data_IF_132362859344
#
_entry.id   IF_132362859344
#
_cell.length_a   1.000
_cell.length_b   1.000
_cell.length_c   1.000
_cell.angle_alpha   90.00
_cell.angle_beta   90.00
_cell.angle_gamma   90.00
#
_symmetry.space_group_name_H-M   'P 1'
#
loop_
_entity.id
_entity.type
_entity.pdbx_description
1 polymer ?
#
# COMPACT_ATOMS: atom_id res chain seq x y z
N UNK A 1 -11.10 12.00 9.73
CA UNK A 1 -9.34 12.44 9.47
C UNK A 1 -8.91 12.50 9.11
N UNK A 2 -8.05 13.94 8.72
CA UNK A 2 -7.29 14.41 7.25
C UNK A 2 -6.32 13.32 7.13
N UNK A 3 -5.96 13.18 6.08
CA UNK A 3 -4.37 12.57 5.69
C UNK A 3 -3.14 13.51 6.53
N UNK A 4 -3.50 14.80 6.17
CA UNK A 4 -2.38 15.57 6.87
C UNK A 4 -2.12 15.23 8.31
N UNK A 5 -3.43 15.27 9.33
CA UNK A 5 -3.12 14.70 10.78
C UNK A 5 -2.96 13.29 11.01
N UNK A 6 -3.37 12.75 10.22
CA UNK A 6 -3.01 11.26 10.04
C UNK A 6 -1.07 11.03 9.82
N UNK A 7 -0.80 11.77 9.21
CA UNK A 7 1.10 11.64 8.44
C UNK A 7 1.23 12.13 10.12
N UNK A 8 1.08 13.53 10.17
CA UNK A 8 1.71 14.75 11.66
C UNK A 8 1.76 13.29 12.84
N UNK A 9 0.53 12.56 12.99
CA UNK A 9 0.78 11.69 14.12
C UNK A 9 1.64 10.73 13.66
N UNK A 10 1.30 10.28 13.00
CA UNK A 10 3.08 8.76 12.70
C UNK A 10 4.20 9.31 12.74
N UNK A 11 4.17 10.96 12.08
CA UNK A 11 5.62 11.61 12.21
C UNK A 11 6.28 11.47 13.65
N UNK A 12 5.21 12.27 14.54
CA UNK A 12 5.04 12.37 16.17
C UNK A 12 5.77 10.74 16.55
N UNK A 13 4.75 10.09 16.57
CA UNK A 13 5.25 8.66 17.18
C UNK A 13 6.31 7.74 16.64
N UNK A 14 6.89 8.31 15.33
CA UNK A 14 8.21 7.57 14.51
C UNK A 14 9.21 8.35 15.77
N UNK A 15 9.06 10.00 15.55
CA UNK A 15 10.06 10.72 16.46
C UNK A 15 10.14 10.08 17.49
N UNK A 16 9.23 9.88 18.72
CA UNK A 16 9.20 9.30 19.80
C UNK A 16 9.74 8.16 19.60
N UNK A 17 9.36 7.13 19.13
CA UNK A 17 10.43 5.81 19.15
C UNK A 17 11.45 5.75 18.55
N UNK A 18 12.16 6.63 17.70
CA UNK A 18 13.18 6.70 17.50
C UNK A 18 14.02 7.58 18.68
N UNK A 19 13.70 8.42 19.58
CA UNK A 19 13.95 9.27 20.81
C UNK A 19 14.47 7.87 21.64
N UNK A 20 13.30 7.23 21.82
CA UNK A 20 12.87 5.99 22.74
C UNK A 20 14.21 5.29 22.74
N UNK A 21 14.56 4.42 21.58
CA UNK A 21 15.32 3.63 21.06
C UNK A 21 16.87 3.97 21.14
N UNK A 22 16.77 5.45 20.22
CA UNK A 22 18.52 6.01 20.50
C UNK A 22 18.95 6.05 22.21
N UNK A 23 17.94 6.66 22.86
CA UNK A 23 18.40 6.81 24.71
C UNK A 23 18.04 5.10 25.47
N UNK A 24 17.81 3.96 24.61
CA UNK A 24 18.10 2.87 25.21
C UNK A 24 19.26 2.19 24.76
N UNK A 25 19.57 1.97 23.82
CA UNK A 25 20.48 1.35 22.73
C UNK A 25 21.86 2.01 22.23
N UNK A 26 21.67 3.50 22.36
CA UNK A 26 22.63 4.36 22.11
C UNK A 26 23.58 3.31 20.67
N UNK A 27 23.48 2.85 19.93
CA UNK A 27 23.65 1.99 19.03
C UNK A 27 23.41 2.42 17.25
N UNK A 28 22.88 3.62 17.17
CA UNK A 28 22.18 3.89 15.74
C UNK A 28 22.97 4.24 15.06
N UNK A 29 23.45 4.17 13.67
CA UNK A 29 24.61 4.45 12.86
C UNK A 29 24.04 6.08 12.42
N UNK A 30 22.76 5.92 11.87
CA UNK A 30 22.31 7.12 11.91
C UNK A 30 20.39 7.47 12.21
N UNK A 31 20.45 8.47 13.07
CA UNK A 31 19.06 9.02 13.63
C UNK A 31 17.83 9.32 12.85
N UNK A 32 18.68 9.96 11.21
CA UNK A 32 17.56 10.15 10.06
C UNK A 32 16.96 9.31 9.80
N UNK A 33 17.82 7.96 9.26
CA UNK A 33 17.48 6.76 8.65
C UNK A 33 16.39 5.97 9.37
N UNK A 34 16.78 5.81 10.48
CA UNK A 34 15.88 5.15 12.38
C UNK A 34 14.58 5.63 11.86
N UNK A 35 14.39 7.23 11.70
CA UNK A 35 13.66 8.18 11.97
C UNK A 35 12.72 8.06 10.60
N UNK A 36 13.21 7.90 9.42
CA UNK A 36 12.66 7.57 8.27
C UNK A 36 11.61 5.78 8.25
N UNK A 37 12.46 5.05 8.98
CA UNK A 37 12.23 3.31 8.68
C UNK A 37 11.02 3.31 9.75
N UNK A 38 11.39 4.18 11.03
CA UNK A 38 9.91 3.61 12.21
C UNK A 38 8.41 4.49 11.25
N UNK A 39 8.58 5.79 10.76
CA UNK A 39 7.73 6.44 9.74
C UNK A 39 6.91 5.84 8.85
N UNK A 40 7.88 5.25 8.00
CA UNK A 40 7.10 4.35 6.67
C UNK A 40 6.82 2.82 7.16
N UNK A 41 7.37 2.57 8.32
CA UNK A 41 7.17 0.70 8.85
C UNK A 41 5.44 1.20 9.63
N UNK A 42 5.56 2.72 10.71
CA UNK A 42 4.13 2.69 10.57
C UNK A 42 3.13 3.08 10.01
N UNK A 43 3.25 3.73 8.85
CA UNK A 43 2.98 3.99 7.96
C UNK A 43 1.82 2.72 7.14
N UNK A 44 3.46 1.71 6.98
CA UNK A 44 2.92 0.38 6.11
C UNK A 44 1.71 -0.26 7.17
N UNK A 45 2.21 -0.37 8.49
CA UNK A 45 0.92 -1.32 9.23
C UNK A 45 -0.36 -0.70 9.28
N UNK A 46 0.09 0.89 9.44
CA UNK A 46 -1.22 1.15 9.56
C UNK A 46 -1.95 1.56 8.36
N UNK A 47 -1.69 1.38 6.57
CA UNK A 47 -2.62 1.54 5.98
C UNK A 47 -2.54 -0.20 5.55
N UNK A 48 -2.03 -1.05 5.55
CA UNK A 48 -2.32 -2.40 5.74
C UNK A 48 -3.21 -2.87 6.67
N UNK A 49 -3.14 -2.32 8.01
CA UNK A 49 -4.32 -2.94 8.90
C UNK A 49 -5.81 -2.58 8.35
N UNK A 50 -6.21 -1.36 7.88
CA UNK A 50 -7.16 -0.69 7.54
C UNK A 50 -7.71 -1.54 6.43
N UNK A 51 -6.90 -2.04 5.73
CA UNK A 51 -7.38 -3.32 4.86
C UNK A 51 -8.11 -3.88 5.06
N UNK A 52 -6.51 -4.62 5.84
CA UNK A 52 -6.85 -6.26 6.29
C UNK A 52 -8.25 -6.28 7.23
N UNK A 53 -9.01 -5.15 7.68
CA UNK A 53 -10.56 -5.31 8.16
C UNK A 53 -11.65 -5.17 7.42
N UNK A 54 -10.84 -4.80 6.06
CA UNK A 54 -11.88 -5.30 4.46
C UNK A 54 -11.23 -5.38 3.49
N UNK A 55 -10.53 -6.88 3.31
CA UNK A 55 -10.28 -7.49 2.35
C UNK A 55 -11.03 -7.61 0.97
N UNK A 56 -12.31 -7.72 1.30
CA UNK A 56 -13.02 -7.78 -0.12
C UNK A 56 -13.39 -6.64 -0.62
N UNK A 57 -13.28 -5.35 -0.50
CA UNK A 57 -12.79 -3.98 -0.35
C UNK A 57 -12.00 -3.67 -1.50
N UNK A 58 -10.91 -4.64 -0.68
CA UNK A 58 -9.23 -4.34 -1.86
C UNK A 58 -9.32 -4.95 -2.81
N UNK A 59 -10.27 -6.73 -2.82
CA UNK A 59 -10.07 -7.54 -4.01
C UNK A 59 -11.14 -6.70 -5.08
N UNK A 60 -12.34 -5.85 -4.85
CA UNK A 60 -13.09 -5.36 -5.77
C UNK A 60 -12.19 -4.13 -6.75
N UNK A 61 -11.62 -3.67 -5.84
CA UNK A 61 -10.77 -2.47 -6.84
C UNK A 61 -10.09 -3.08 -7.51
N UNK A 62 -9.10 -4.19 -7.24
CA UNK A 62 -8.04 -5.11 -7.90
C UNK A 62 -9.18 -5.39 -8.95
N UNK A 63 -9.84 -5.45 -9.00
CA UNK A 63 -10.99 -6.16 -10.10
C UNK A 63 -11.38 -5.10 -11.46
N UNK A 64 -11.42 -3.93 -10.23
CA UNK A 64 -12.00 -2.36 -11.14
C UNK A 64 -10.11 -2.76 -11.99
N UNK A 65 -9.08 -2.18 -11.56
CA UNK A 65 -8.23 -2.08 -12.07
C UNK A 65 -7.86 -3.26 -13.33
N UNK A 66 -7.76 -4.42 -12.81
CA UNK A 66 -7.86 -5.57 -13.63
C UNK A 66 -8.55 -5.58 -15.43
N UNK A 67 -9.61 -5.04 -14.80
CA UNK A 67 -10.75 -4.78 -15.90
C UNK A 67 -10.28 -3.62 -17.10
N UNK A 68 -9.65 -2.51 -16.36
CA UNK A 68 -9.37 -1.48 -17.03
C UNK A 68 -7.86 -1.10 -17.57
N UNK A 69 -7.00 -1.68 -16.99
CA UNK A 69 -5.82 -2.80 -17.75
C UNK A 69 -6.05 -3.37 -19.09
N UNK A 70 -7.13 -4.29 -19.04
CA UNK A 70 -7.36 -5.08 -19.80
C UNK A 70 -7.82 -4.29 -21.59
N UNK A 71 -8.77 -3.41 -20.81
CA UNK A 71 -9.14 -2.51 -21.72
C UNK A 71 -8.12 -1.28 -22.64
N UNK A 72 -7.30 -1.47 -21.36
CA UNK A 72 -6.05 0.05 -21.79
C UNK A 72 -5.20 -1.10 -23.25
N UNK A 73 -4.72 -2.58 -22.53
CA UNK A 73 -3.86 -3.03 -23.20
C UNK A 73 -4.55 -3.37 -24.55
N UNK A 74 -6.10 -4.19 -24.55
CA UNK A 74 -6.95 -4.54 -25.89
C UNK A 74 -6.72 -3.32 -26.68
N UNK A 75 -6.12 -3.88 -28.07
CA UNK A 75 -5.94 -2.91 -29.35
C UNK A 75 -4.90 -1.94 -28.99
N UNK A 76 -3.23 -2.41 -28.52
CA UNK A 76 -2.65 -2.07 -28.35
C UNK A 76 -1.20 -2.37 -28.69
N UNK A 77 0.32 -2.19 -28.21
CA UNK A 77 1.37 -2.76 -28.50
C UNK A 77 1.62 -4.18 -27.58
N UNK A 78 0.49 -3.25 -26.32
CA UNK A 78 0.63 -4.40 -25.53
C UNK A 78 -0.37 -5.83 -24.97
N UNK A 79 -1.22 -5.79 -26.33
CA UNK A 79 -2.22 -7.00 -26.81
C UNK A 79 -1.63 -8.40 -25.59
N UNK A 80 -0.41 -8.50 -25.91
CA UNK A 80 -0.03 -10.08 -25.33
C UNK A 80 0.10 -9.80 -24.18
N UNK A 81 -0.05 -8.95 -23.52
CA UNK A 81 -0.43 -8.69 -21.75
C UNK A 81 -2.08 -8.80 -21.72
N UNK A 82 -3.03 -8.16 -22.47
CA UNK A 82 -4.25 -8.31 -22.06
C UNK A 82 -5.23 -9.59 -21.35
N UNK A 83 -4.58 -10.93 -21.85
CA UNK A 83 -4.84 -12.24 -21.44
C UNK A 83 -4.85 -12.56 -19.91
N UNK A 84 -3.50 -12.00 -19.46
CA UNK A 84 -3.71 -12.03 -17.71
C UNK A 84 -3.81 -11.15 -16.87
N UNK A 85 -5.06 -10.59 -17.69
CA UNK A 85 -6.00 -9.37 -16.57
C UNK A 85 -7.14 -10.09 -16.38
N UNK A 86 -7.91 -10.93 -16.85
CA UNK A 86 -8.79 -11.69 -17.09
C UNK A 86 -8.40 -12.56 -16.10
N UNK A 87 -7.53 -13.56 -15.66
CA UNK A 87 -7.18 -14.43 -14.89
C UNK A 87 -6.60 -13.79 -13.68
N UNK A 88 -6.03 -12.58 -13.69
CA UNK A 88 -5.58 -11.99 -12.01
C UNK A 88 -7.09 -11.64 -11.78
N UNK A 89 -7.91 -11.21 -12.42
CA UNK A 89 -9.77 -11.16 -11.56
C UNK A 89 -10.34 -12.01 -11.29
N UNK A 90 -10.10 -12.93 -11.74
CA UNK A 90 -10.40 -14.79 -11.05
C UNK A 90 -9.99 -14.73 -9.34
N UNK A 91 -8.57 -14.45 -9.43
CA UNK A 91 -7.89 -15.20 -8.30
C UNK A 91 -7.48 -13.58 -7.18
N UNK A 92 -8.23 -12.38 -7.80
CA UNK A 92 -8.19 -10.66 -6.99
C UNK A 92 -8.51 -11.08 -5.37
N UNK A 93 -9.49 -11.67 -4.70
CA UNK A 93 -9.38 -12.03 -3.37
C UNK A 93 -8.10 -12.55 -2.64
N UNK A 94 -7.48 -13.66 -3.61
CA UNK A 94 -6.04 -13.97 -2.82
C UNK A 94 -4.86 -13.23 -2.84
N UNK A 95 -5.08 -12.29 -4.52
CA UNK A 95 -3.90 -11.22 -4.73
C UNK A 95 -4.42 -9.92 -3.29
N UNK A 96 -5.15 -9.71 -3.46
CA UNK A 96 -5.69 -8.55 -1.98
C UNK A 96 -4.98 -9.55 -0.67
N UNK A 97 -5.39 -10.48 -0.44
CA UNK A 97 -5.54 -10.79 1.22
C UNK A 97 -3.40 -10.88 1.04
N UNK A 98 -2.95 -11.40 -0.29
CA UNK A 98 -1.55 -12.00 -0.20
C UNK A 98 -0.99 -9.92 -0.19
N UNK A 99 -1.11 -9.19 -1.27
CA UNK A 99 -0.69 -8.02 -0.52
C UNK A 99 -0.93 -6.69 0.18
N UNK A 100 -2.12 -7.71 0.95
CA UNK A 100 -2.72 -6.90 2.36
C UNK A 100 -1.07 -7.05 3.56
N UNK A 101 -1.49 -9.03 3.82
CA UNK A 101 -0.31 -9.26 4.67
C UNK A 101 1.42 -8.79 4.20
N UNK A 102 1.59 -8.69 2.79
CA UNK A 102 3.17 -8.70 2.46
C UNK A 102 3.31 -6.64 2.73
N UNK A 103 2.13 -6.13 2.71
CA UNK A 103 2.38 -4.88 3.38
C UNK A 103 2.68 -4.37 4.65
N UNK A 104 2.02 -5.21 5.04
CA UNK A 104 2.21 -5.06 7.22
C UNK A 104 3.36 -5.91 7.39
N UNK A 105 3.86 -6.78 6.70
CA UNK A 105 4.60 -7.83 7.43
C UNK A 105 6.11 -7.05 7.24
N UNK A 106 6.14 -6.39 5.69
CA UNK A 106 6.52 -5.32 5.39
C UNK A 106 6.91 -4.12 6.14
N UNK A 107 5.75 -3.83 6.75
CA UNK A 107 5.96 -2.81 7.98
C UNK A 107 6.73 -2.70 8.95
N UNK A 108 6.31 -4.30 9.34
CA UNK A 108 6.55 -5.24 10.93
C UNK A 108 8.61 -5.00 10.46
N UNK A 109 8.97 -5.49 9.16
CA UNK A 109 10.31 -5.72 9.06
C UNK A 109 11.04 -4.44 8.88
N UNK A 110 10.56 -3.45 8.25
CA UNK A 110 11.22 -1.89 8.69
C UNK A 110 11.01 -1.48 10.31
N UNK A 111 9.66 -1.88 11.25
CA UNK A 111 9.81 -0.86 12.23
C UNK A 111 11.14 -2.31 13.17
N UNK A 112 11.51 -3.55 12.83
CA UNK A 112 12.28 -4.47 13.67
C UNK A 112 13.59 -4.29 12.86
N UNK A 113 13.66 -3.58 11.83
CA UNK A 113 14.94 -3.60 11.43
C UNK A 113 15.29 -5.07 10.84
N UNK A 114 14.74 -5.71 10.30
CA UNK A 114 15.02 -7.25 10.06
C UNK A 114 15.65 -7.14 8.38
N UNK A 115 16.62 -7.83 8.09
CA UNK A 115 17.04 -8.43 6.72
C UNK A 115 17.10 -6.61 5.65
N UNK A 116 18.00 -5.55 6.10
CA UNK A 116 17.94 -4.26 5.73
C UNK A 116 17.75 -4.31 4.18
N UNK A 117 18.64 -4.85 3.31
CA UNK A 117 19.13 -5.14 1.70
C UNK A 117 17.26 -5.49 1.52
N UNK A 118 16.69 -6.80 1.86
CA UNK A 118 16.03 -7.48 1.34
C UNK A 118 14.48 -5.98 1.55
N UNK A 119 14.39 -5.79 2.53
CA UNK A 119 13.36 -5.14 3.22
C UNK A 119 13.44 -3.97 2.29
N UNK A 120 14.85 -3.29 1.81
CA UNK A 120 14.75 -1.78 0.88
C UNK A 120 14.06 -2.34 0.07
N UNK A 121 14.59 -3.19 -1.00
CA UNK A 121 14.11 -3.95 -2.25
C UNK A 121 12.38 -4.28 -2.14
N UNK A 122 12.39 -4.38 -0.61
CA UNK A 122 11.06 -4.87 -0.92
C UNK A 122 9.77 -3.80 -0.86
N UNK A 123 10.37 -2.72 0.00
CA UNK A 123 9.59 -1.75 -0.05
C UNK A 123 9.72 -0.59 -1.25
N UNK A 124 10.90 -0.44 -1.75
CA UNK A 124 10.92 -0.32 -3.25
C UNK A 124 9.97 -0.41 -3.85
N UNK A 125 10.05 -1.80 -4.64
CA UNK A 125 8.81 -2.78 -5.13
C UNK A 125 7.90 -2.51 -5.05
N UNK A 126 7.27 -2.54 -3.76
CA UNK A 126 5.46 -2.16 -3.35
C UNK A 126 5.31 -0.95 -3.53
N UNK A 127 6.05 0.27 -3.13
CA UNK A 127 5.90 1.76 -3.41
C UNK A 127 5.62 2.20 -4.81
N UNK A 128 6.87 1.33 -5.49
CA UNK A 128 7.00 1.49 -6.89
C UNK A 128 5.52 0.94 -7.75
N UNK A 129 4.97 0.02 -7.16
CA UNK A 129 3.73 -1.21 -7.48
C UNK A 129 2.36 -0.05 -7.21
N UNK A 130 2.31 0.44 -5.67
CA UNK A 130 1.02 1.29 -5.74
C UNK A 130 1.17 2.29 -6.17
N UNK A 131 2.57 3.05 -6.26
CA UNK A 131 2.88 4.51 -7.06
C UNK A 131 2.08 4.37 -8.63
N UNK A 132 2.64 2.56 -9.35
CA UNK A 132 1.82 2.62 -11.04
C UNK A 132 0.37 2.52 -10.95
N UNK A 133 -0.59 2.16 -9.56
CA UNK A 133 -1.51 2.13 -9.68
C UNK A 133 -2.26 3.28 -9.39
N UNK A 134 -2.29 4.15 -8.59
CA UNK A 134 -2.47 5.70 -8.11
C UNK A 134 -2.11 6.01 -9.09
N UNK A 135 -0.83 6.38 -9.63
CA UNK A 135 -0.68 6.96 -11.23
C UNK A 135 -1.45 6.88 -12.33
N UNK A 136 -1.88 5.33 -12.59
CA UNK A 136 -2.72 5.15 -13.65
C UNK A 136 -4.01 6.04 -13.47
N UNK A 137 -4.68 5.76 -11.98
CA UNK A 137 -5.82 6.21 -11.35
C UNK A 137 -6.30 7.78 -11.93
N UNK A 138 -4.44 8.72 -11.61
CA UNK A 138 -4.73 10.26 -11.87
C UNK A 138 -5.05 10.31 -13.27
N UNK A 139 -3.90 9.65 -13.66
CA UNK A 139 -3.69 9.86 -15.43
C UNK A 139 -5.06 9.85 -15.97
N UNK A 140 -5.50 8.55 -16.11
CA UNK A 140 -7.12 8.41 -16.68
C UNK A 140 -8.03 9.58 -16.16
N UNK A 141 -8.04 10.08 -15.28
CA UNK A 141 -8.64 11.96 -15.45
C UNK A 141 -8.25 12.34 -16.24
N UNK A 142 -7.25 12.64 -17.03
CA UNK A 142 -7.10 13.18 -18.26
C UNK A 142 -7.51 12.75 -19.70
N UNK A 143 -8.21 11.62 -19.59
CA UNK A 143 -8.16 10.73 -20.62
C UNK A 143 -9.94 10.81 -21.05
N UNK A 144 -10.48 11.51 -22.48
CA UNK A 144 -11.43 11.04 -22.30
C UNK A 144 -12.19 9.65 -22.27
N UNK A 145 -13.50 9.26 -21.88
CA UNK A 145 -13.96 7.67 -21.99
C UNK A 145 -14.01 7.06 -23.08
N UNK A 146 -14.17 7.71 -24.17
CA UNK A 146 -13.81 7.04 -25.34
C UNK A 146 -12.59 6.77 -26.17
N UNK A 147 -11.54 7.04 -25.53
CA UNK A 147 -10.44 6.87 -25.71
C UNK A 147 -9.83 6.54 -24.79
N UNK A 148 -8.60 5.46 -25.75
CA UNK A 148 -7.56 4.62 -24.56
C UNK A 148 -6.50 5.45 -24.15
N UNK A 149 -6.40 5.15 -23.26
CA UNK A 149 -5.18 5.75 -22.61
C UNK A 149 -3.78 6.45 -23.37
N UNK A 150 -3.60 4.99 -23.91
CA UNK A 150 -1.95 5.65 -24.91
C UNK A 150 -2.56 6.80 -25.86
N UNK A 151 -3.69 7.17 -26.26
CA UNK A 151 -3.95 8.39 -27.44
C UNK A 151 -3.71 9.43 -26.79
N UNK A 152 -2.17 9.76 -26.48
CA UNK A 152 -1.62 10.81 -25.68
C UNK A 152 -2.18 12.54 -26.22
N UNK A 153 -2.58 12.18 -27.70
CA UNK A 153 -2.42 13.69 -28.36
C UNK A 153 -4.51 13.48 -28.06
N UNK A 154 -5.24 13.00 -27.65
CA UNK A 154 -6.80 12.94 -26.96
C UNK A 154 -6.30 13.29 -25.35
N UNK A 155 -5.65 13.52 -24.95
CA UNK A 155 -5.56 14.17 -23.34
C UNK A 155 -6.11 15.19 -23.23
N UNK A 156 -6.94 15.46 -22.55
CA UNK A 156 -7.55 17.07 -21.95
C UNK A 156 -7.74 17.50 -20.85
N UNK A 157 -8.59 19.01 -20.43
CA UNK A 157 -8.26 18.64 -18.98
C UNK A 157 -8.04 17.95 -17.97
N UNK A 158 -8.06 18.41 -16.98
CA UNK A 158 -8.71 16.62 -15.76
C UNK A 158 -10.07 16.98 -15.34
N UNK A 159 -10.59 15.95 -15.31
CA UNK A 159 -12.02 16.06 -15.05
C UNK A 159 -12.85 14.37 -14.10
N UNK A 160 -12.90 15.04 -13.22
CA UNK A 160 -13.25 13.54 -11.65
C UNK A 160 -14.37 12.71 -12.51
N UNK A 161 -15.25 12.94 -13.60
CA UNK A 161 -15.68 12.03 -14.08
C UNK A 161 -15.06 11.01 -15.23
N UNK A 162 -13.97 11.22 -15.96
CA UNK A 162 -13.31 10.59 -16.63
C UNK A 162 -12.43 9.46 -15.91
N UNK A 163 -12.23 9.23 -14.67
CA UNK A 163 -11.82 8.34 -13.59
C UNK A 163 -12.35 7.31 -14.10
N UNK A 164 -11.50 6.25 -14.29
CA UNK A 164 -12.20 5.08 -14.54
C UNK A 164 -12.19 4.13 -13.06
N UNK A 165 -10.89 4.45 -12.06
CA UNK A 165 -11.26 3.42 -11.05
C UNK A 165 -11.58 5.02 -9.93
N UNK A 166 -12.60 4.58 -8.51
CA UNK A 166 -13.19 6.01 -8.32
C UNK A 166 -12.33 6.68 -6.80
N UNK A 167 -11.77 5.05 -6.63
CA UNK A 167 -10.54 5.66 -5.31
C UNK A 167 -9.94 4.49 -5.06
N UNK A 168 -8.52 4.72 -4.66
CA UNK A 168 -7.04 4.10 -4.42
C UNK A 168 -6.89 2.98 -3.85
N UNK A 169 -7.98 2.85 -3.01
CA UNK A 169 -8.03 1.15 -1.92
C UNK A 169 -6.84 2.12 -1.15
N UNK A 170 -6.31 2.81 -1.02
CA UNK A 170 -4.90 2.63 0.22
C UNK A 170 -5.36 2.75 1.51
N UNK A 171 -6.34 2.77 1.92
CA UNK A 171 -6.76 2.93 3.56
C UNK A 171 -7.96 2.23 3.39
N UNK A 172 -8.36 1.51 2.33
CA UNK A 172 -9.59 1.25 2.64
C UNK A 172 -10.85 2.27 2.74
N UNK A 173 -11.98 1.90 3.00
CA UNK A 173 -13.46 2.93 3.19
C UNK A 173 -13.05 4.03 4.14
N UNK A 174 -12.16 3.43 5.35
CA UNK A 174 -11.69 4.71 6.56
C UNK A 174 -11.50 5.74 5.94
N UNK A 175 -10.31 5.71 4.69
CA UNK A 175 -10.61 7.48 4.23
C UNK A 175 -10.43 7.55 2.59
N UNK A 176 -11.37 7.46 1.74
CA UNK A 176 -11.68 7.75 0.65
C UNK A 176 -10.64 9.14 0.45
N UNK A 177 -9.69 8.56 -0.28
CA UNK A 177 -8.76 9.82 -1.21
C UNK A 177 -8.74 10.12 -2.18
N UNK A 178 -8.74 11.11 -2.75
CA UNK A 178 -8.42 11.60 -3.70
C UNK A 178 -7.27 11.12 -4.90
N UNK A 179 -7.55 10.81 -5.55
CA UNK A 179 -6.44 9.79 -6.12
C UNK A 179 -5.38 10.67 -6.23
N UNK A 180 -5.53 12.32 -6.88
CA UNK A 180 -4.35 12.99 -6.52
C UNK A 180 -3.39 12.79 -5.26
N UNK A 181 -3.98 12.88 -3.89
CA UNK A 181 -3.42 12.92 -2.90
C UNK A 181 -2.96 11.86 -2.49
N UNK A 182 -3.48 10.55 -3.33
CA UNK A 182 -2.91 8.84 -3.43
C UNK A 182 -1.41 8.66 -3.86
N UNK A 183 -1.34 9.65 -4.92
CA UNK A 183 -0.26 9.23 -5.92
C UNK A 183 0.62 10.50 -5.75
N UNK A 184 0.52 11.73 -5.28
CA UNK A 184 1.58 12.07 -4.04
C UNK A 184 2.16 11.71 -3.01
N UNK A 185 1.35 11.05 -2.25
CA UNK A 185 1.71 10.50 -1.07
C UNK A 185 2.53 9.10 -1.25
N UNK A 186 2.43 8.42 -2.54
CA UNK A 186 3.52 7.08 -2.71
C UNK A 186 4.77 8.32 -3.36
N UNK A 187 4.78 9.03 -4.14
CA UNK A 187 5.61 9.52 -5.13
C UNK A 187 6.66 10.07 -3.76
N UNK A 188 6.07 10.36 -2.52
CA UNK A 188 6.61 11.38 -1.52
C UNK A 188 7.64 9.99 -0.85
N UNK A 189 6.70 8.98 -0.73
CA UNK A 189 7.14 7.48 -0.13
C UNK A 189 8.16 6.76 -0.89
N UNK A 190 8.68 7.70 -2.18
CA UNK A 190 9.49 7.10 -3.47
C UNK A 190 10.91 7.24 -2.81
N UNK A 191 10.76 9.02 -2.30
CA UNK A 191 11.88 8.95 -2.08
C UNK A 191 12.98 8.82 -0.48
N UNK A 192 12.13 8.01 0.49
CA UNK A 192 12.52 7.08 1.43
C UNK A 192 13.19 5.80 0.99
N UNK A 193 11.94 5.43 -0.09
CA UNK A 193 12.67 4.27 -0.85
C UNK A 193 13.71 4.20 -1.80
N UNK A 194 14.04 4.97 -2.20
CA UNK A 194 15.37 5.09 -2.64
C UNK A 194 16.89 5.27 -1.93
N UNK A 195 16.16 6.14 -1.06
CA UNK A 195 17.04 6.55 0.17
C UNK A 195 17.61 5.00 0.58
N UNK A 196 17.09 4.55 1.50
CA UNK A 196 17.24 2.89 1.55
C UNK A 196 17.25 1.99 0.59
N UNK A 197 17.62 2.03 -0.39
CA UNK A 197 18.66 0.93 -1.47
C UNK A 197 19.72 1.41 -1.67
N UNK A 198 19.93 2.86 -1.46
CA UNK A 198 22.04 2.77 -1.46
C UNK A 198 22.20 2.64 0.24
N UNK A 199 21.22 3.22 0.96
CA UNK A 199 21.54 2.92 2.71
C UNK A 199 21.24 2.14 3.53
N UNK A 200 20.82 0.90 3.02
CA UNK A 200 19.91 -0.22 3.59
C UNK A 200 21.35 -0.65 4.90
N UNK A 201 22.66 -0.33 4.46
CA UNK A 201 23.60 -0.67 6.10
C UNK A 201 23.32 -0.36 7.08
N UNK A 202 22.81 1.24 7.14
CA UNK A 202 22.52 2.42 8.24
C UNK A 202 21.11 2.03 8.75
N UNK A 203 20.53 1.01 8.22
CA UNK A 203 19.28 0.93 9.39
C UNK A 203 19.11 0.28 10.43
N UNK A 204 18.21 0.51 11.37
CA UNK A 204 18.81 0.05 12.47
C UNK A 204 18.27 -1.15 12.89
N UNK A 205 18.62 -2.17 13.65
CA UNK A 205 18.22 -3.45 14.13
C UNK A 205 18.03 -3.45 15.47
N UNK A 206 16.51 -4.00 16.10
CA UNK A 206 16.23 -3.46 17.59
C UNK A 206 16.32 -4.71 18.23
N UNK A 207 16.30 -6.09 17.73
CA UNK A 207 16.05 -7.36 18.05
C UNK A 207 16.88 -8.78 17.66
N UNK A 208 17.86 -9.60 18.21
CA UNK A 208 18.17 -10.62 17.42
C UNK A 208 17.81 -10.98 16.30
N UNK A 209 18.23 -11.78 15.20
CA UNK A 209 17.87 -12.50 14.09
C UNK A 209 16.76 -13.57 14.62
N UNK A 210 17.14 -14.61 15.20
CA UNK A 210 15.97 -15.55 15.47
C UNK A 210 14.71 -15.24 16.37
N UNK A 211 14.72 -13.62 17.16
CA UNK A 211 13.62 -13.26 17.41
C UNK A 211 12.43 -12.37 16.82
N UNK A 212 13.25 -11.58 15.80
CA UNK A 212 12.66 -11.09 14.76
C UNK A 212 12.57 -12.21 13.48
N UNK A 213 12.69 -13.05 13.22
CA UNK A 213 12.35 -14.07 12.10
C UNK A 213 11.20 -15.25 13.46
N UNK A 214 10.91 -15.11 14.50
CA UNK A 214 9.83 -15.64 15.43
C UNK A 214 8.57 -14.41 15.05
N UNK A 215 9.08 -12.96 15.32
CA UNK A 215 8.15 -12.35 15.16
C UNK A 215 7.54 -12.25 13.72
N UNK A 216 8.07 -12.71 12.65
CA UNK A 216 7.63 -12.26 11.26
C UNK A 216 7.03 -13.18 10.60
N UNK A 217 7.54 -14.29 11.68
CA UNK A 217 6.83 -15.78 11.11
C UNK A 217 5.25 -15.97 11.96
N UNK A 218 5.06 -15.51 13.26
CA UNK A 218 3.90 -15.40 13.72
C UNK A 218 2.98 -14.66 13.13
N UNK A 219 3.22 -13.04 12.76
CA UNK A 219 2.48 -12.04 12.53
C UNK A 219 1.97 -12.55 10.95
N UNK A 220 2.83 -12.74 10.54
CA UNK A 220 2.19 -13.73 8.96
C UNK A 220 0.95 -14.42 8.97
N UNK A 221 1.28 -15.58 10.18
CA UNK A 221 0.10 -16.42 10.33
C UNK A 221 -0.89 -15.89 10.77
N UNK A 222 -0.77 -15.08 11.21
CA UNK A 222 -2.57 -14.47 12.26
C UNK A 222 -2.59 -13.21 11.15
N UNK A 223 -2.02 -12.30 10.52
CA UNK A 223 -2.73 -12.02 9.76
C UNK A 223 -3.41 -12.61 8.30
N UNK A 224 -2.80 -13.63 7.90
CA UNK A 224 -3.50 -14.45 6.80
C UNK A 224 -4.78 -15.19 7.77
N UNK A 225 -4.72 -15.41 8.76
CA UNK A 225 -5.48 -15.79 9.69
C UNK A 225 -6.90 -14.39 9.67
N UNK A 226 -6.64 -13.50 10.56
CA UNK A 226 -7.12 -12.67 10.57
C UNK A 226 -7.70 -12.05 9.26
N UNK A 227 -7.34 -12.20 7.59
CA UNK A 227 -7.76 -11.78 6.60
C UNK A 227 -8.58 -12.65 5.84
N UNK A 228 -8.38 -13.71 6.25
CA UNK A 228 -9.11 -14.93 5.64
C UNK A 228 -10.49 -14.83 6.84
N UNK A 229 -10.63 -14.68 8.04
CA UNK A 229 -11.66 -14.89 8.99
C UNK A 229 -12.75 -13.61 8.25
N UNK A 230 -12.07 -12.28 8.53
CA UNK A 230 -12.62 -11.02 7.95
C UNK A 230 -13.25 -11.42 6.43
N UNK A 231 -12.85 -12.29 5.21
CA UNK A 231 -13.19 -12.50 4.45
C UNK A 231 -14.63 -13.49 4.28
N UNK A 232 -14.50 -14.23 5.07
CA UNK A 232 -15.34 -15.70 5.53
C UNK A 232 -16.19 -15.06 6.20
N UNK A 233 -16.33 -14.16 7.44
CA UNK A 233 -17.13 -14.10 8.39
C UNK A 233 -17.67 -12.72 8.23
N UNK A 234 -17.74 -11.68 7.39
CA UNK A 234 -18.82 -10.34 7.11
C UNK A 234 -18.45 -9.63 8.28
N UNK A 235 -18.19 -10.19 9.59
CA UNK A 235 -18.65 -8.77 10.51
C UNK A 235 -16.81 -8.35 10.95
N UNK A 236 -16.62 -7.12 10.32
CA UNK A 236 -15.72 -6.50 10.36
C UNK A 236 -15.23 -5.80 12.01
N UNK A 237 -14.44 -6.01 12.83
CA UNK A 237 -14.45 -5.34 13.83
C UNK A 237 -14.99 -3.65 14.42
N UNK A 238 -14.65 -3.14 13.09
CA UNK A 238 -15.31 -2.08 12.67
C UNK A 238 -15.71 -1.50 11.08
N UNK A 239 -16.61 -1.55 11.10
CA UNK A 239 -17.56 -1.59 9.50
C UNK A 239 -17.17 -0.30 9.19
N UNK A 240 -16.64 0.06 8.36
CA UNK A 240 -16.45 1.54 7.79
C UNK A 240 -16.91 1.60 5.70
N UNK A 241 -17.94 0.24 6.11
CA UNK A 241 -18.79 0.15 4.74
C UNK A 241 -19.59 1.10 4.57
N UNK A 242 -20.04 1.31 3.41
CA UNK A 242 -21.17 2.77 3.52
C UNK A 242 -22.60 1.96 3.80
N UNK A 243 -22.81 0.88 3.96
CA UNK A 243 -24.00 -0.04 4.28
C UNK A 243 -23.52 -1.43 5.34
N UNK A 244 -24.52 -0.74 6.42
CA UNK A 244 -24.34 -1.70 7.24
C UNK A 244 -25.07 -3.06 6.93
N UNK A 245 -24.62 -4.28 7.38
CA UNK A 245 -24.85 -5.69 7.42
C UNK A 245 -26.21 -5.12 8.15
N UNK A 246 -26.92 -5.87 7.47
CA UNK A 246 -28.77 -5.87 8.08
C UNK A 246 -29.44 -4.92 7.38
N UNK A 247 -29.51 -3.32 7.15
CA UNK A 247 -30.44 -2.77 6.70
C UNK A 247 -30.96 -2.96 5.02
N UNK A 248 -32.09 -3.06 5.08
CA UNK A 248 -32.72 -3.65 3.84
C UNK A 248 -33.52 -2.09 3.72
#
# INVERSE_FOLDING_TARGET
MTIINLVLIIAVVAAVVTGLHYAVKHKMNSVFISFLQYFTGILFLFSGWVKAVDPLGTAFKLQDYFAEFYTTCEGTFLNFLAPIFPLLSQYATSFAIFMIVFEIVLGVMLILGDRPKLTAWLFFLLVVFFTVLTGFTYLTGYVPSDQNFFNFSAWGPYKLSNMRVTDCGCFGDFIKLEPKISFFKDLFLLIPAFYFLFNARLMHQWLNQSRRNVILFSSTILLIFYCVYNFYWNEPHVDFRPFKNGTN
#
